data_IF_249293555535
#
_entry.id   IF_249293555535
#
_cell.length_a   1.000
_cell.length_b   1.000
_cell.length_c   1.000
_cell.angle_alpha   90.00
_cell.angle_beta   90.00
_cell.angle_gamma   90.00
#
_symmetry.space_group_name_H-M   'P 1'
#
loop_
_entity.id
_entity.type
_entity.pdbx_description
1 polymer ?
#
# COMPACT_ATOMS: atom_id res chain seq x y z
N UNK A 1 5.85 10.09 14.91
CA UNK A 1 5.15 10.58 16.37
C UNK A 1 3.86 11.02 15.83
N UNK A 2 3.21 10.53 14.77
CA UNK A 2 1.32 10.85 14.72
C UNK A 2 0.95 9.39 14.46
N UNK A 3 0.93 8.61 15.39
CA UNK A 3 -0.20 7.51 15.63
C UNK A 3 -1.08 7.69 16.81
N UNK A 4 -2.50 7.87 16.64
CA UNK A 4 -3.71 7.74 17.34
C UNK A 4 -3.00 7.05 18.70
N UNK A 5 -3.56 7.07 19.63
CA UNK A 5 -2.93 6.11 21.03
C UNK A 5 -3.70 4.73 20.67
N UNK A 6 -5.12 4.66 20.05
CA UNK A 6 -5.57 3.60 19.72
C UNK A 6 -5.16 2.85 18.72
N UNK A 7 -4.32 3.43 17.91
CA UNK A 7 -3.60 2.65 16.78
C UNK A 7 -2.36 1.53 17.21
N UNK A 8 -2.39 0.20 16.85
CA UNK A 8 -1.24 -0.59 17.18
C UNK A 8 -0.04 -0.15 16.22
N UNK A 9 1.06 0.04 16.26
CA UNK A 9 2.27 -0.08 15.40
C UNK A 9 3.02 -1.25 15.49
N UNK A 10 3.05 -2.23 14.11
CA UNK A 10 3.69 -3.26 14.08
C UNK A 10 5.17 -3.08 13.08
N UNK A 11 5.84 -3.04 13.75
CA UNK A 11 7.64 -2.62 12.96
C UNK A 11 8.29 -3.54 12.38
N UNK A 12 8.58 -4.10 11.25
CA UNK A 12 9.03 -5.85 10.76
C UNK A 12 10.19 -5.25 10.33
N UNK A 13 11.33 -5.72 10.83
CA UNK A 13 12.72 -5.45 10.77
C UNK A 13 13.39 -6.32 10.23
N UNK A 14 14.17 -6.15 8.90
CA UNK A 14 14.71 -7.08 7.79
C UNK A 14 15.66 -7.63 8.32
N UNK A 15 16.53 -7.40 9.55
CA UNK A 15 17.92 -7.60 9.79
C UNK A 15 18.93 -6.38 9.97
N UNK A 16 18.72 -5.27 10.08
CA UNK A 16 19.41 -4.16 10.58
C UNK A 16 20.18 -4.23 11.12
N UNK A 17 21.67 -3.87 10.61
CA UNK A 17 22.90 -3.81 10.99
C UNK A 17 24.15 -2.44 11.31
N UNK A 18 22.80 -1.22 11.06
CA UNK A 18 23.25 0.02 10.84
C UNK A 18 22.11 0.66 12.19
N UNK A 19 22.35 0.29 13.21
CA UNK A 19 21.83 0.77 14.50
C UNK A 19 20.26 0.83 14.28
N UNK A 20 19.56 0.59 13.25
CA UNK A 20 18.13 0.61 13.63
C UNK A 20 17.38 -0.10 14.40
N UNK A 21 17.97 -1.52 14.76
CA UNK A 21 17.14 -2.20 15.82
C UNK A 21 17.10 -1.74 17.41
N UNK A 22 18.60 -0.87 17.41
CA UNK A 22 18.51 -0.04 18.99
C UNK A 22 17.39 0.91 18.76
N UNK A 23 17.63 1.70 17.45
CA UNK A 23 16.09 2.80 17.34
C UNK A 23 14.61 2.18 17.79
N UNK A 24 14.25 0.97 17.18
CA UNK A 24 13.30 0.61 17.05
C UNK A 24 12.85 0.18 18.56
N UNK A 25 13.82 -0.60 19.53
CA UNK A 25 13.92 -0.68 20.85
C UNK A 25 13.87 -0.11 21.41
N UNK A 26 14.13 1.78 21.47
CA UNK A 26 14.52 2.72 22.47
C UNK A 26 13.06 3.34 21.89
N UNK A 27 12.00 3.06 20.90
CA UNK A 27 10.94 3.93 20.02
C UNK A 27 10.09 2.87 21.13
N UNK A 28 9.65 1.56 21.04
CA UNK A 28 8.54 0.67 22.01
C UNK A 28 8.90 1.36 23.13
N UNK A 29 10.16 1.20 23.93
CA UNK A 29 9.77 1.45 24.98
C UNK A 29 8.91 3.15 25.69
N UNK A 30 8.79 3.57 24.01
CA UNK A 30 8.57 5.37 24.75
C UNK A 30 7.03 5.06 24.11
N UNK A 31 6.50 4.05 23.57
CA UNK A 31 5.31 3.49 22.78
C UNK A 31 4.83 2.63 23.38
N UNK A 32 3.92 2.13 23.99
CA UNK A 32 3.38 0.98 24.40
C UNK A 32 2.59 0.29 23.71
N UNK A 33 1.65 0.90 22.59
CA UNK A 33 1.25 0.50 21.27
C UNK A 33 2.07 -0.19 20.43
N UNK A 34 3.71 -0.44 20.62
CA UNK A 34 4.28 -0.35 19.86
C UNK A 34 5.25 -1.91 19.68
N UNK A 35 4.85 -2.91 18.76
CA UNK A 35 5.64 -4.33 18.42
C UNK A 35 6.88 -3.94 17.82
N UNK A 36 7.83 -4.95 17.91
CA UNK A 36 8.67 -4.99 16.97
C UNK A 36 9.00 -6.77 16.80
N UNK A 37 9.42 -6.96 15.38
CA UNK A 37 9.32 -8.12 14.73
C UNK A 37 10.50 -7.86 14.20
N UNK A 38 11.45 -9.52 14.25
CA UNK A 38 12.58 -9.70 13.22
C UNK A 38 12.09 -9.95 11.63
N UNK A 39 12.09 -9.64 10.88
CA UNK A 39 11.80 -10.59 9.71
C UNK A 39 11.91 -12.20 9.73
N UNK A 40 11.28 -12.84 9.61
CA UNK A 40 11.71 -14.09 9.08
C UNK A 40 11.55 -14.52 7.64
N UNK A 41 12.47 -15.13 7.59
CA UNK A 41 12.99 -15.00 5.67
C UNK A 41 13.60 -14.11 5.17
N UNK A 42 13.27 -13.52 3.89
CA UNK A 42 13.90 -12.37 2.80
C UNK A 42 12.67 -11.64 1.63
N UNK A 43 12.38 -10.80 1.87
CA UNK A 43 11.76 -10.19 0.61
C UNK A 43 10.26 -8.93 1.68
N UNK A 44 10.57 -8.31 0.36
CA UNK A 44 9.64 -6.94 1.27
C UNK A 44 7.99 -7.41 1.57
N UNK A 45 7.30 -8.45 1.09
CA UNK A 45 5.91 -9.08 0.87
C UNK A 45 5.96 -10.33 2.07
N UNK A 46 6.68 -10.67 2.20
CA UNK A 46 7.04 -11.51 3.33
C UNK A 46 7.15 -10.81 5.00
N UNK A 47 7.98 -9.85 5.11
CA UNK A 47 7.98 -9.12 5.99
C UNK A 47 6.60 -8.44 6.68
N UNK A 48 5.90 -7.65 5.02
CA UNK A 48 4.15 -7.30 5.11
C UNK A 48 3.65 -8.40 5.90
N UNK A 49 3.77 -9.75 4.90
CA UNK A 49 2.64 -10.90 5.52
C UNK A 49 2.70 -11.46 7.72
N UNK A 50 4.30 -11.28 7.79
CA UNK A 50 4.30 -11.25 9.25
C UNK A 50 3.82 -10.23 9.70
N UNK A 51 3.74 -8.96 9.54
CA UNK A 51 3.40 -7.46 9.96
C UNK A 51 1.65 -7.66 10.05
N UNK A 52 1.07 -8.20 8.78
CA UNK A 52 -0.16 -8.71 9.04
C UNK A 52 -0.67 -9.69 9.66
N UNK A 53 0.17 -10.63 9.95
CA UNK A 53 -0.45 -12.24 11.08
C UNK A 53 -0.21 -11.60 12.52
N UNK A 54 0.77 -11.10 12.62
CA UNK A 54 0.62 -10.31 14.09
C UNK A 54 -0.13 -9.33 14.70
N UNK A 55 -0.46 -8.63 13.49
CA UNK A 55 -1.89 -7.99 13.59
C UNK A 55 -3.44 -8.63 14.14
N UNK A 56 -3.38 -9.72 13.16
CA UNK A 56 -4.62 -10.76 13.11
C UNK A 56 -4.20 -11.18 14.13
N UNK A 57 -3.67 -11.79 15.06
CA UNK A 57 -3.28 -12.06 16.39
C UNK A 57 -3.92 -11.76 17.71
N UNK A 58 -4.30 -10.10 17.70
CA UNK A 58 -4.98 -9.15 18.17
C UNK A 58 -6.36 -8.83 17.97
N UNK A 59 -7.32 -9.49 18.89
CA UNK A 59 -9.34 -9.48 18.26
C UNK A 59 -9.68 -8.01 17.86
N UNK A 60 -8.60 -7.43 18.75
CA UNK A 60 -9.14 -6.10 19.22
C UNK A 60 -8.99 -4.97 17.91
N UNK A 61 -8.33 -5.40 16.73
CA UNK A 61 -7.67 -5.08 15.29
C UNK A 61 -9.20 -4.99 14.60
N UNK A 62 -9.17 -4.12 14.26
CA UNK A 62 -10.65 -3.97 13.88
C UNK A 62 -9.95 -3.61 11.87
N UNK A 63 -8.94 -2.70 11.35
CA UNK A 63 -8.46 -2.72 10.44
C UNK A 63 -6.88 -2.72 10.81
N UNK A 64 -6.43 -2.69 8.98
CA UNK A 64 -5.10 -2.75 9.15
C UNK A 64 -4.62 -1.38 7.90
N UNK A 65 -3.64 -1.72 7.91
CA UNK A 65 -2.80 -0.18 6.68
C UNK A 65 -1.60 -0.73 6.58
N UNK A 66 -0.93 -0.39 5.95
CA UNK A 66 1.00 -0.54 5.77
C UNK A 66 1.49 0.56 5.73
N UNK A 67 2.68 0.81 5.75
CA UNK A 67 3.50 2.51 5.96
C UNK A 67 5.20 1.36 5.38
N UNK A 68 5.71 2.12 4.64
CA UNK A 68 7.39 1.59 4.62
C UNK A 68 8.07 2.55 5.29
N UNK A 69 8.94 2.15 5.54
CA UNK A 69 10.00 2.81 6.05
C UNK A 69 10.44 4.06 5.61
N UNK A 70 10.54 4.27 4.10
CA UNK A 70 10.93 5.74 4.13
C UNK A 70 9.57 6.41 3.43
N UNK A 71 8.39 6.17 4.18
CA UNK A 71 6.95 6.78 3.95
C UNK A 71 6.54 7.38 4.68
N UNK A 72 5.99 8.49 5.37
CA UNK A 72 5.26 8.99 6.24
C UNK A 72 3.85 9.23 6.04
N UNK A 73 3.15 9.53 6.44
CA UNK A 73 1.53 10.11 7.19
C UNK A 73 1.33 11.78 6.97
N UNK A 74 0.63 11.91 6.41
CA UNK A 74 0.33 13.63 6.05
C UNK A 74 -0.58 13.66 7.08
N UNK A 75 -0.21 14.29 8.15
CA UNK A 75 -0.40 14.85 9.22
C UNK A 75 -1.57 15.31 9.25
N UNK A 76 -2.35 16.26 8.07
CA UNK A 76 -3.13 17.10 7.77
C UNK A 76 -4.18 16.87 7.63
N UNK A 77 -4.41 15.62 7.18
CA UNK A 77 -5.35 14.81 6.14
C UNK A 77 -5.46 13.23 7.15
N UNK A 78 -4.54 12.77 7.69
CA UNK A 78 -4.61 11.41 8.51
C UNK A 78 -5.59 11.22 9.07
N UNK A 79 -5.68 12.29 10.10
CA UNK A 79 -6.88 11.86 11.18
C UNK A 79 -8.42 12.10 10.56
N UNK A 80 -8.81 12.89 9.78
CA UNK A 80 -10.08 12.76 9.13
C UNK A 80 -9.82 11.72 7.89
N UNK A 81 -8.80 11.38 7.72
CA UNK A 81 -9.24 9.59 7.01
C UNK A 81 -9.56 8.61 7.74
N UNK A 82 -8.60 8.43 8.87
CA UNK A 82 -9.22 7.75 10.33
C UNK A 82 -10.85 7.91 10.90
N UNK A 83 -11.11 9.03 10.99
CA UNK A 83 -12.71 9.06 11.18
C UNK A 83 -13.07 8.42 10.48
N UNK A 84 -13.10 8.86 9.08
CA UNK A 84 -14.36 8.50 8.17
C UNK A 84 -13.79 6.56 7.97
N UNK A 85 -13.07 5.90 8.23
CA UNK A 85 -12.62 4.47 8.30
C UNK A 85 -13.45 4.14 9.69
N UNK A 86 -13.57 5.03 10.77
CA UNK A 86 -14.44 4.26 12.20
C UNK A 86 -16.28 4.79 11.64
N UNK A 87 -16.50 5.68 11.18
CA UNK A 87 -17.87 6.23 10.84
C UNK A 87 -18.48 5.29 9.40
N UNK A 88 -17.64 4.39 9.20
CA UNK A 88 -18.03 3.83 7.87
C UNK A 88 -18.28 2.06 7.63
N UNK A 89 -19.08 1.48 7.45
CA UNK A 89 -19.38 0.48 7.61
C UNK A 89 -18.89 -0.32 6.64
N UNK A 90 -17.64 0.37 5.02
CA UNK A 90 -17.09 -0.26 4.30
C UNK A 90 -15.97 -0.89 5.06
N UNK A 91 -15.35 -1.97 3.96
CA UNK A 91 -14.01 -2.80 4.51
C UNK A 91 -12.85 -2.77 3.48
N UNK A 92 -12.69 -1.31 2.73
CA UNK A 92 -11.74 -1.37 2.01
C UNK A 92 -11.82 0.50 1.48
N UNK A 93 -10.85 0.94 2.23
CA UNK A 93 -10.59 2.35 2.41
C UNK A 93 -9.30 2.41 1.52
N UNK A 94 -9.13 3.80 0.60
CA UNK A 94 -8.09 3.99 0.33
C UNK A 94 -8.37 5.45 -0.56
N UNK A 95 -7.02 6.05 -0.46
CA UNK A 95 -6.86 7.53 -0.37
C UNK A 95 -5.86 8.38 -2.00
N UNK A 96 -5.37 9.45 -1.75
CA UNK A 96 -4.69 9.84 -2.24
C UNK A 96 -3.36 9.49 -1.92
N UNK A 97 -2.30 10.15 -2.69
CA UNK A 97 -0.82 9.99 -2.58
C UNK A 97 -0.21 10.98 -3.14
N UNK A 98 0.72 11.47 -2.38
CA UNK A 98 2.20 12.41 -2.91
C UNK A 98 3.36 11.80 -3.03
N UNK A 99 4.49 12.01 -3.73
CA UNK A 99 5.74 11.73 -3.67
C UNK A 99 6.94 12.58 -3.26
N UNK A 100 7.58 12.57 -2.39
CA UNK A 100 8.73 13.38 -2.24
C UNK A 100 10.49 13.12 -2.65
N UNK A 101 11.14 14.25 -3.14
CA UNK A 101 12.43 14.09 -3.14
C UNK A 101 13.05 13.80 -1.90
N UNK A 102 14.23 13.75 -2.00
CA UNK A 102 15.14 13.59 -0.49
C UNK A 102 15.34 15.20 0.29
N UNK A 103 14.84 16.30 -0.38
CA UNK A 103 14.98 17.42 0.12
C UNK A 103 13.58 17.80 0.92
N UNK A 104 12.49 16.68 0.71
CA UNK A 104 11.21 16.64 1.60
C UNK A 104 10.17 17.55 0.51
N UNK A 105 10.67 17.82 -0.74
CA UNK A 105 9.52 18.34 -1.65
C UNK A 105 9.29 17.54 -2.52
N UNK A 106 7.40 17.98 -2.47
CA UNK A 106 6.66 17.29 -3.33
C UNK A 106 6.73 17.34 -4.98
N UNK A 107 7.30 15.99 -5.01
CA UNK A 107 7.53 16.35 -6.69
C UNK A 107 6.55 15.74 -7.64
N UNK A 108 5.32 15.08 -7.26
CA UNK A 108 4.54 14.53 -7.93
C UNK A 108 2.97 14.31 -6.62
N UNK A 109 1.91 14.16 -7.54
CA UNK A 109 0.41 13.60 -6.49
C UNK A 109 0.09 12.59 -7.70
N UNK A 110 -0.46 11.57 -6.93
CA UNK A 110 -1.13 10.68 -7.33
C UNK A 110 -2.62 10.91 -6.82
N UNK A 111 -3.14 11.07 -7.66
CA UNK A 111 -5.01 11.64 -7.72
C UNK A 111 -5.37 9.77 -7.53
N UNK A 112 -5.89 8.87 -6.87
CA UNK A 112 -6.60 7.62 -7.20
C UNK A 112 -7.81 7.78 -7.84
N UNK A 113 -8.56 8.69 -7.56
CA UNK A 113 -10.08 8.67 -7.94
C UNK A 113 -10.89 7.76 -7.65
N UNK A 114 -12.27 7.54 -8.10
CA UNK A 114 -13.24 6.46 -7.54
C UNK A 114 -12.77 5.25 -8.00
N UNK A 115 -13.14 4.48 -7.15
CA UNK A 115 -13.35 2.97 -7.86
C UNK A 115 -14.12 2.52 -8.89
N UNK A 116 -13.72 1.65 -10.13
CA UNK A 116 -15.05 1.10 -11.27
C UNK A 116 -14.53 -0.42 -11.42
N UNK A 117 -14.86 -1.22 -11.74
CA UNK A 117 -14.65 -2.44 -11.75
C UNK A 117 -13.78 -2.17 -13.45
N UNK A 118 -14.58 -1.11 -14.35
CA UNK A 118 -13.60 -1.06 -15.71
C UNK A 118 -12.23 -0.55 -15.41
N UNK A 119 -11.86 0.35 -14.73
CA UNK A 119 -10.82 0.94 -14.01
C UNK A 119 -10.12 0.19 -13.97
N UNK A 120 -10.45 -0.92 -13.29
CA UNK A 120 -9.53 -2.21 -12.49
C UNK A 120 -8.99 -3.24 -13.98
N UNK A 121 -10.02 -3.24 -14.72
CA UNK A 121 -9.70 -4.07 -15.90
C UNK A 121 -8.56 -3.50 -16.70
N UNK A 122 -8.91 -2.03 -16.81
CA UNK A 122 -7.85 -1.29 -17.61
C UNK A 122 -6.32 -1.24 -16.73
N UNK A 123 -5.97 -1.49 -15.70
CA UNK A 123 -5.17 -2.10 -15.30
C UNK A 123 -4.66 -0.79 -13.87
N UNK A 124 -5.91 0.23 -13.58
CA UNK A 124 -5.70 0.89 -12.51
C UNK A 124 -6.02 0.35 -11.46
N UNK A 125 -5.38 0.81 -10.67
CA UNK A 125 -5.28 0.40 -8.84
C UNK A 125 -5.09 1.81 -8.15
N UNK A 126 -5.56 1.51 -6.82
CA UNK A 126 -5.29 2.80 -5.77
C UNK A 126 -3.73 2.60 -5.29
N UNK A 127 -3.38 3.49 -4.79
CA UNK A 127 -2.10 3.61 -4.34
C UNK A 127 -1.64 2.45 -3.58
N UNK A 128 -1.31 1.45 -3.45
CA UNK A 128 -0.82 0.74 -2.26
C UNK A 128 -0.66 0.68 -0.68
N UNK A 129 -0.16 2.10 -0.27
CA UNK A 129 0.19 2.63 0.96
C UNK A 129 -0.69 3.27 1.41
N UNK A 130 -1.79 3.70 0.36
CA UNK A 130 -2.87 4.44 1.40
C UNK A 130 -4.21 3.65 1.75
N UNK A 131 -3.93 2.14 1.24
CA UNK A 131 -5.17 0.83 1.66
C UNK A 131 -5.12 0.89 3.21
N UNK A 132 -6.47 1.03 3.42
CA UNK A 132 -6.41 0.79 4.90
C UNK A 132 -7.90 -0.56 4.74
N UNK A 133 -7.74 -1.61 5.36
CA UNK A 133 -8.89 -2.29 5.23
C UNK A 133 -9.22 -3.23 6.47
N UNK A 134 -10.20 -3.66 6.62
CA UNK A 134 -11.06 -4.36 7.47
C UNK A 134 -10.37 -6.02 8.07
N UNK A 135 -10.21 -6.20 9.09
CA UNK A 135 -9.23 -7.35 9.50
C UNK A 135 -9.91 -8.61 8.04
N UNK A 136 -11.29 -8.62 8.21
CA UNK A 136 -11.65 -9.44 7.22
C UNK A 136 -11.59 -10.10 5.65
N UNK A 137 -11.21 -9.07 4.86
CA UNK A 137 -10.89 -8.80 4.34
C UNK A 137 -9.59 -9.29 4.19
N UNK A 138 -8.36 -9.78 5.01
CA UNK A 138 -7.25 -10.40 5.01
C UNK A 138 -7.82 -12.33 5.35
N UNK A 139 -9.02 -12.04 6.02
CA UNK A 139 -9.10 -13.29 6.33
C UNK A 139 -10.22 -14.23 5.14
N UNK A 140 -10.75 -13.23 3.92
CA UNK A 140 -11.27 -13.50 3.42
C UNK A 140 -10.68 -13.98 1.69
N UNK A 141 -9.27 -12.81 1.63
CA UNK A 141 -8.77 -12.62 0.36
C UNK A 141 -7.43 -13.43 1.05
N UNK A 142 -7.16 -13.16 1.81
CA UNK A 142 -5.62 -13.72 2.51
C UNK A 142 -4.66 -12.99 1.67
N UNK A 143 -3.24 -13.67 2.16
CA UNK A 143 -2.18 -12.73 2.92
C UNK A 143 -1.63 -12.10 1.01
N UNK A 144 -0.50 -11.54 0.92
CA UNK A 144 0.51 -11.05 0.02
C UNK A 144 1.16 -12.58 -0.97
N UNK A 145 1.12 -12.56 -2.19
CA UNK A 145 1.67 -13.64 -3.01
C UNK A 145 3.32 -13.62 -2.94
N UNK A 146 4.79 -13.54 -2.56
CA UNK A 146 5.60 -12.84 -3.04
C UNK A 146 6.20 -13.91 -3.97
N UNK A 147 5.66 -14.75 -4.83
CA UNK A 147 6.14 -14.92 -6.17
C UNK A 147 5.53 -14.11 -7.39
N UNK A 148 4.62 -13.25 -7.34
CA UNK A 148 4.40 -12.15 -7.94
C UNK A 148 5.86 -11.12 -8.03
N UNK A 149 6.71 -11.29 -6.82
CA UNK A 149 8.23 -10.33 -6.30
C UNK A 149 7.63 -8.34 -6.34
N UNK A 150 7.93 -7.87 -7.52
CA UNK A 150 7.37 -6.33 -7.34
C UNK A 150 5.98 -6.18 -7.70
N UNK A 151 5.32 -7.17 -8.37
CA UNK A 151 3.70 -6.84 -8.48
C UNK A 151 2.76 -7.35 -7.38
N UNK A 152 3.24 -7.84 -6.13
CA UNK A 152 2.41 -8.83 -5.16
C UNK A 152 1.62 -7.91 -5.04
N UNK A 153 1.55 -6.28 -4.61
CA UNK A 153 0.77 -5.70 -4.13
C UNK A 153 -0.52 -5.19 -4.97
N UNK A 154 0.01 -5.47 -6.67
CA UNK A 154 -0.67 -5.17 -7.65
C UNK A 154 -2.04 -6.63 -7.54
N UNK A 155 -1.21 -7.76 -7.62
CA UNK A 155 -2.23 -9.38 -7.51
C UNK A 155 -2.49 -9.19 -6.60
N UNK A 156 -2.55 -8.54 -5.32
CA UNK A 156 -3.05 -8.74 -3.80
C UNK A 156 -4.74 -7.94 -4.08
N UNK A 157 -4.52 -6.90 -4.53
CA UNK A 157 -5.22 -5.49 -5.22
C UNK A 157 -6.19 -6.16 -6.41
N UNK A 158 -5.61 -6.48 -6.91
CA UNK A 158 -6.50 -6.85 -7.76
C UNK A 158 -7.38 -8.55 -7.38
N UNK A 159 -7.01 -8.85 -6.94
CA UNK A 159 -7.89 -10.05 -5.75
C UNK A 159 -8.76 -9.45 -4.75
N UNK A 160 -8.14 -8.41 -4.13
CA UNK A 160 -9.43 -7.99 -3.10
C UNK A 160 -10.36 -7.19 -4.23
N UNK A 161 -10.63 -5.83 -5.18
CA UNK A 161 -11.21 -5.77 -5.91
C UNK A 161 -12.29 -6.62 -6.89
N UNK A 162 -11.39 -7.44 -7.03
CA UNK A 162 -12.36 -8.13 -8.45
C UNK A 162 -13.25 -9.46 -7.38
N UNK A 163 -13.21 -9.35 -6.39
CA UNK A 163 -14.04 -10.10 -4.57
C UNK A 163 -15.61 -9.21 -4.11
N UNK A 164 -15.74 -7.92 -4.76
CA UNK A 164 -16.42 -7.08 -4.17
C UNK A 164 -17.00 -5.94 -5.32
N UNK A 165 -18.35 -6.69 -4.81
CA UNK A 165 -19.73 -5.44 -4.99
C UNK A 165 -19.61 -4.14 -4.58
N UNK A 166 -19.12 -4.05 -3.47
CA UNK A 166 -19.04 -1.95 -2.45
C UNK A 166 -18.48 -2.70 -1.56
N UNK A 167 -18.98 -1.72 -0.77
CA UNK A 167 -18.03 -1.50 0.75
C UNK A 167 -16.38 -0.91 -0.04
N UNK A 168 -16.35 -0.01 -0.53
CA UNK A 168 -14.86 0.53 -0.98
C UNK A 168 -15.27 1.95 -0.82
N UNK A 169 -14.42 2.52 -0.30
CA UNK A 169 -14.71 3.97 0.03
C UNK A 169 -13.38 4.58 -0.51
N UNK A 170 -13.79 5.61 -1.09
CA UNK A 170 -11.99 6.29 -1.67
C UNK A 170 -12.55 7.63 -0.85
N UNK A 171 -11.34 8.37 -0.19
CA UNK A 171 -10.84 9.57 0.53
C UNK A 171 -10.17 10.22 -0.54
N UNK A 172 -10.72 11.67 -1.14
CA UNK A 172 -10.22 12.29 -2.06
C UNK A 172 -9.31 13.35 -1.39
N UNK A 173 -8.36 12.55 -1.09
CA UNK A 173 -6.99 13.89 -0.32
C UNK A 173 -6.02 12.85 0.12
N UNK A 174 -4.68 13.51 -0.10
CA UNK A 174 -3.63 12.63 0.46
C UNK A 174 -3.01 12.61 1.68
N UNK A 175 -3.32 11.31 1.83
CA UNK A 175 -3.19 10.46 3.50
C UNK A 175 -1.31 10.09 4.01
N UNK A 176 -0.36 9.58 2.36
CA UNK A 176 0.65 9.52 2.47
C UNK A 176 1.87 9.87 1.57
N UNK A 177 2.78 10.39 1.76
CA UNK A 177 3.91 10.81 1.27
C UNK A 177 4.81 9.97 0.82
N UNK A 178 5.06 9.01 -0.21
CA UNK A 178 5.94 8.67 -0.67
C UNK A 178 7.31 9.08 -1.31
N UNK A 179 8.14 8.13 -0.61
CA UNK A 179 9.83 8.50 -1.28
C UNK A 179 9.80 8.50 -2.77
N UNK A 180 10.22 8.93 -3.85
CA UNK A 180 11.04 8.80 -4.77
C UNK A 180 12.00 7.82 -5.17
N UNK A 181 11.98 6.99 -6.06
CA UNK A 181 13.16 6.20 -6.34
C UNK A 181 13.13 4.55 -5.64
N UNK A 182 11.81 4.21 -4.81
CA UNK A 182 11.08 2.99 -4.57
C UNK A 182 11.84 1.50 -5.30
N UNK A 183 11.95 0.21 -5.53
CA UNK A 183 12.72 -0.39 -5.92
C UNK A 183 11.85 -0.85 -7.75
N UNK A 184 10.96 -0.99 -7.40
CA UNK A 184 10.35 -1.18 -8.64
C UNK A 184 10.09 0.30 -9.65
N UNK A 185 10.78 1.38 -9.45
CA UNK A 185 11.66 2.17 -10.17
C UNK A 185 12.56 2.13 -10.66
N UNK A 186 13.62 1.58 -10.14
CA UNK A 186 14.91 1.67 -10.02
C UNK A 186 15.40 2.08 -11.02
N UNK A 187 15.08 0.66 -12.09
CA UNK A 187 15.66 0.84 -13.75
C UNK A 187 14.80 0.64 -14.91
N UNK A 188 14.64 0.96 -16.17
CA UNK A 188 14.13 0.31 -16.82
C UNK A 188 14.01 -0.48 -17.36
N UNK A 189 14.53 -1.99 -16.87
CA UNK A 189 14.77 -3.29 -16.86
C UNK A 189 13.37 -3.66 -15.80
N UNK A 190 13.64 -3.03 -14.65
CA UNK A 190 12.58 -3.03 -13.70
C UNK A 190 11.19 -2.51 -14.17
N UNK A 191 11.03 -2.13 -14.46
CA UNK A 191 9.70 -1.54 -14.78
C UNK A 191 9.23 -2.61 -15.81
N UNK A 192 9.74 -2.90 -16.69
CA UNK A 192 9.64 -3.85 -17.59
C UNK A 192 9.06 -4.95 -17.06
N UNK A 193 9.89 -5.60 -16.41
CA UNK A 193 9.59 -6.87 -15.62
C UNK A 193 8.29 -6.52 -14.28
N UNK A 194 8.30 -5.35 -13.92
CA UNK A 194 6.76 -5.46 -13.15
C UNK A 194 5.79 -5.50 -14.40
N UNK A 195 5.85 -5.04 -15.34
CA UNK A 195 4.74 -4.86 -16.49
C UNK A 195 4.53 -6.11 -16.93
N UNK A 196 5.67 -7.36 -17.31
CA UNK A 196 5.52 -7.94 -17.23
C UNK A 196 4.64 -9.03 -16.57
N UNK A 197 5.10 -8.91 -15.02
CA UNK A 197 3.95 -9.76 -13.69
C UNK A 197 3.02 -9.04 -13.65
N UNK A 198 2.56 -7.77 -14.19
CA UNK A 198 1.23 -7.44 -14.18
C UNK A 198 0.45 -7.82 -15.24
N UNK A 199 0.84 -8.24 -16.00
CA UNK A 199 -0.06 -9.33 -17.51
C UNK A 199 0.04 -10.57 -16.80
N UNK A 200 0.75 -11.47 -15.76
CA UNK A 200 0.89 -12.18 -15.25
C UNK A 200 -0.57 -12.97 -14.45
N UNK A 201 -0.63 -11.80 -13.59
CA UNK A 201 -1.89 -11.30 -12.32
C UNK A 201 -3.21 -11.82 -14.12
N UNK A 202 -3.77 -11.25 -14.98
CA UNK A 202 -4.75 -11.12 -15.70
C UNK A 202 -4.98 -12.41 -16.39
N UNK A 203 -3.57 -13.23 -16.62
CA UNK A 203 -3.49 -14.34 -17.18
C UNK A 203 -4.03 -15.41 -16.44
N UNK A 204 -4.13 -15.46 -15.75
CA UNK A 204 -4.88 -16.38 -14.77
C UNK A 204 -6.78 -16.49 -15.39
N UNK A 205 -7.45 -15.46 -15.79
CA UNK A 205 -8.13 -15.22 -16.39
C UNK A 205 -9.25 -15.35 -17.34
N UNK A 206 -7.82 -14.30 -18.40
CA UNK A 206 -8.17 -14.00 -19.47
C UNK A 206 -6.92 -13.40 -20.12
N UNK A 207 -6.06 -14.48 -21.06
CA UNK A 207 -5.12 -13.31 -22.11
C UNK A 207 -5.43 -12.25 -22.81
N UNK A 208 -6.16 -12.09 -23.50
CA UNK A 208 -6.92 -10.86 -23.85
C UNK A 208 -6.69 -9.33 -23.21
N UNK A 209 -7.16 -9.76 -21.26
CA UNK A 209 -7.12 -8.92 -20.71
C UNK A 209 -5.68 -8.40 -19.93
N UNK A 210 -4.99 -9.83 -19.90
CA UNK A 210 -3.19 -9.51 -19.58
C UNK A 210 -2.58 -8.37 -20.38
N UNK A 211 -3.42 -8.54 -22.02
CA UNK A 211 -2.83 -7.64 -23.08
C UNK A 211 -3.16 -6.38 -22.97
N UNK A 212 -4.36 -5.87 -22.69
CA UNK A 212 -4.83 -4.65 -22.28
C UNK A 212 -4.05 -3.92 -21.58
N UNK A 213 -3.92 -4.63 -19.99
CA UNK A 213 -3.43 -4.25 -18.76
C UNK A 213 -1.90 -3.94 -19.07
N UNK A 214 -1.35 -4.95 -20.06
CA UNK A 214 -0.05 -4.24 -20.43
C UNK A 214 0.04 -3.10 -21.38
N UNK A 215 -0.70 -2.97 -21.98
CA UNK A 215 -0.78 -1.40 -22.80
C UNK A 215 -1.42 -0.23 -21.80
N UNK A 216 -2.27 -0.38 -21.13
CA UNK A 216 -3.32 0.58 -20.67
C UNK A 216 -2.73 1.36 -18.65
N UNK A 217 -1.80 0.30 -18.42
CA UNK A 217 -1.32 0.48 -17.32
C UNK A 217 -0.26 1.81 -17.47
N UNK A 218 0.66 1.38 -18.01
CA UNK A 218 1.81 2.52 -18.16
C UNK A 218 1.49 4.09 -18.79
N UNK A 219 0.19 3.36 -19.90
CA UNK A 219 -0.47 4.91 -20.27
C UNK A 219 -1.32 5.88 -19.33
N UNK A 220 -1.88 5.42 -18.48
CA UNK A 220 -2.25 5.84 -17.27
C UNK A 220 -1.41 6.54 -16.42
N UNK A 221 0.05 6.08 -15.98
CA UNK A 221 0.82 6.87 -15.57
C UNK A 221 1.39 7.95 -16.07
N UNK A 222 1.62 8.56 -17.47
CA UNK A 222 1.17 9.79 -17.86
C UNK A 222 0.62 10.74 -17.50
N UNK A 223 -1.01 10.34 -17.00
CA UNK A 223 -1.79 11.21 -17.04
C UNK A 223 -1.21 12.09 -15.57
N UNK A 224 -0.39 11.22 -14.39
CA UNK A 224 -0.15 11.79 -13.12
C UNK A 224 0.94 12.70 -12.96
N UNK A 225 2.18 12.66 -14.29
CA UNK A 225 2.69 13.85 -14.50
C UNK A 225 2.30 14.97 -15.24
N UNK A 226 1.20 15.21 -15.76
CA UNK A 226 0.86 16.34 -16.38
C UNK A 226 -0.03 17.22 -14.83
N UNK A 227 -0.68 16.66 -13.93
CA UNK A 227 -1.06 17.02 -13.11
C UNK A 227 0.07 18.25 -12.04
N UNK A 228 1.76 17.53 -12.59
CA UNK A 228 2.32 18.47 -11.20
C UNK A 228 2.37 20.26 -11.82
N UNK A 229 1.70 20.28 -12.65
CA UNK A 229 1.26 21.99 -13.11
C UNK A 229 0.42 22.91 -11.54
N UNK A 230 -0.08 21.54 -10.72
CA UNK A 230 -1.42 22.33 -10.15
C UNK A 230 -0.97 22.17 -8.31
N UNK A 231 0.24 21.86 -8.13
CA UNK A 231 0.40 21.81 -6.25
C UNK A 231 1.10 22.67 -6.10
#
# INVERSE_FOLDING_TARGET
EFMPERAKTILVDGGSTDGTVQFLDHYAQNHNNTEILIQEGTGLYEAINQGVEAALRDEEVTHIGMLHSDDYLIRENFPDYLSLIEESDAEVFYADIQYHNEAGQVVRAWQAGEFSPMKLRTGWMPPHTSIIVSRRVYEEVGFYDPAYGTAADYEWIVRLLTTRDGGIHYFPRRTVSMRVGGASNSSLKARLRANAMDGKVWARNSRLQAALVRVCKPTRKIAQFLIRKRL
#
